data_IF_928788961387
#
_entry.id   IF_928788961387
#
_cell.length_a   1.000
_cell.length_b   1.000
_cell.length_c   1.000
_cell.angle_alpha   90.00
_cell.angle_beta   90.00
_cell.angle_gamma   90.00
#
_symmetry.space_group_name_H-M   'P 1'
#
loop_
_entity.id
_entity.type
_entity.pdbx_description
1 polymer ?
#
# COMPACT_ATOMS: atom_id res chain seq x y z
N UNK A 1 7.05 -10.79 15.30
CA UNK A 1 6.38 -9.72 14.60
C UNK A 1 5.23 -9.83 13.73
N UNK A 2 4.69 -11.15 13.95
CA UNK A 2 3.74 -11.03 12.12
C UNK A 2 2.40 -11.24 13.04
N UNK A 3 2.05 -11.23 13.72
CA UNK A 3 0.72 -11.55 15.31
C UNK A 3 -0.53 -10.13 14.16
N UNK A 4 -0.17 -9.18 14.82
CA UNK A 4 -0.62 -7.70 15.03
C UNK A 4 -1.41 -7.02 13.66
N UNK A 5 -0.76 -8.04 12.68
CA UNK A 5 -1.58 -7.03 11.17
C UNK A 5 -2.71 -8.07 10.87
N UNK A 6 -2.77 -9.26 11.06
CA UNK A 6 -3.77 -9.86 10.52
C UNK A 6 -5.21 -9.63 11.47
N UNK A 7 -5.35 -9.20 12.75
CA UNK A 7 -6.21 -8.92 13.72
C UNK A 7 -7.56 -8.09 13.42
N UNK A 8 -6.92 -6.67 12.35
CA UNK A 8 -7.47 -5.36 12.17
C UNK A 8 -8.56 -6.10 11.49
N UNK A 9 -7.82 -6.54 10.15
CA UNK A 9 -8.90 -7.07 9.02
C UNK A 9 -10.28 -7.91 9.50
N UNK A 10 -10.08 -9.16 10.08
CA UNK A 10 -10.47 -10.22 10.40
C UNK A 10 -12.17 -9.91 10.65
N UNK A 11 -12.32 -8.34 11.21
CA UNK A 11 -13.70 -8.04 11.88
C UNK A 11 -14.49 -7.67 10.61
N UNK A 12 -14.15 -7.72 9.13
CA UNK A 12 -14.76 -7.01 8.44
C UNK A 12 -14.31 -7.52 6.66
N UNK A 13 -13.98 -9.14 7.07
CA UNK A 13 -13.68 -10.19 5.53
C UNK A 13 -14.59 -9.56 4.52
N UNK A 14 -15.61 -8.85 4.25
CA UNK A 14 -16.42 -8.66 3.09
C UNK A 14 -15.65 -7.23 2.17
N UNK A 15 -15.03 -6.72 3.10
CA UNK A 15 -14.35 -5.62 2.48
C UNK A 15 -13.01 -5.63 1.42
N UNK A 16 -12.11 -6.82 1.47
CA UNK A 16 -11.03 -6.75 0.63
C UNK A 16 -9.76 -7.25 1.71
N UNK A 17 -8.87 -7.58 0.86
CA UNK A 17 -7.31 -7.41 1.69
C UNK A 17 -6.33 -6.81 2.02
N UNK A 18 -5.72 -6.61 3.48
CA UNK A 18 -4.74 -5.62 3.58
C UNK A 18 -3.20 -6.20 3.97
N UNK A 19 -2.35 -5.99 3.02
CA UNK A 19 -1.01 -6.17 3.25
C UNK A 19 0.13 -5.50 3.76
N UNK A 20 1.18 -5.99 4.63
CA UNK A 20 2.02 -5.50 4.85
C UNK A 20 3.27 -5.28 4.26
N UNK A 21 4.61 -4.45 4.71
CA UNK A 21 5.99 -3.95 3.93
C UNK A 21 6.50 -4.99 3.26
N UNK A 22 5.98 -6.35 2.89
CA UNK A 22 6.29 -7.02 2.19
C UNK A 22 5.96 -7.13 0.61
N UNK A 23 4.56 -7.00 0.39
CA UNK A 23 3.91 -6.34 -0.35
C UNK A 23 4.41 -4.99 -1.51
N UNK A 24 4.65 -5.81 -2.47
CA UNK A 24 4.83 -4.78 -4.04
C UNK A 24 3.55 -4.25 -4.30
N UNK A 25 3.74 -3.29 -5.07
CA UNK A 25 2.73 -2.63 -5.97
C UNK A 25 3.64 -2.05 -7.17
N UNK A 26 3.36 -2.32 -8.27
CA UNK A 26 3.77 -2.02 -9.93
C UNK A 26 2.86 -1.33 -10.52
N UNK A 27 3.06 -0.47 -10.46
CA UNK A 27 2.19 1.25 -10.94
C UNK A 27 2.55 1.10 -12.66
N UNK A 28 3.88 1.05 -12.94
CA UNK A 28 4.16 0.99 -14.37
C UNK A 28 5.43 0.38 -14.53
N UNK A 29 6.13 0.02 -16.16
CA UNK A 29 6.69 -0.68 -16.58
C UNK A 29 8.27 -1.12 -15.97
N UNK A 30 8.53 0.48 -15.01
CA UNK A 30 10.24 0.76 -14.10
C UNK A 30 9.25 0.79 -13.20
N UNK A 31 7.99 0.60 -12.82
CA UNK A 31 7.67 1.71 -11.17
C UNK A 31 7.37 0.17 -10.07
N UNK A 32 8.10 -0.02 -9.02
CA UNK A 32 7.45 -1.10 -8.35
C UNK A 32 7.94 -0.24 -7.28
N UNK A 33 6.99 -0.27 -6.01
CA UNK A 33 6.99 -0.36 -4.46
C UNK A 33 6.94 -0.72 -3.58
N UNK A 34 7.43 -1.00 -2.80
CA UNK A 34 7.27 -1.61 -1.18
C UNK A 34 6.38 -0.62 0.14
N UNK A 35 5.39 -0.54 0.02
CA UNK A 35 4.56 0.47 0.54
C UNK A 35 4.68 -0.44 2.00
N UNK A 36 4.33 0.39 3.70
CA UNK A 36 4.34 -0.19 4.40
C UNK A 36 2.94 -0.83 4.88
N UNK A 37 2.26 -0.43 4.51
CA UNK A 37 0.68 -1.32 4.00
C UNK A 37 -0.10 -0.62 2.89
N UNK A 38 -0.68 -1.28 2.31
CA UNK A 38 -1.60 -1.41 1.42
C UNK A 38 -3.34 -2.15 1.88
N UNK A 39 -3.99 -1.61 0.94
CA UNK A 39 -5.22 -2.23 0.85
C UNK A 39 -5.84 -2.34 -0.67
N UNK A 40 -6.35 -3.95 -0.71
CA UNK A 40 -6.63 -3.64 -2.04
C UNK A 40 -8.62 -4.00 -1.58
N UNK A 41 -9.32 -3.40 -2.60
CA UNK A 41 -11.12 -4.10 -2.27
C UNK A 41 -11.29 -5.12 -2.72
N UNK A 42 -12.16 -6.60 -2.44
CA UNK A 42 -12.23 -7.49 -2.77
C UNK A 42 -13.01 -7.52 -4.36
N UNK A 43 -13.57 -6.59 -4.95
CA UNK A 43 -13.69 -6.35 -6.09
C UNK A 43 -12.71 -6.49 -7.48
N UNK A 44 -11.46 -6.15 -6.55
CA UNK A 44 -10.20 -5.93 -7.35
C UNK A 44 -8.93 -6.91 -7.15
N UNK A 45 -9.45 -8.20 -6.36
CA UNK A 45 -8.32 -9.29 -5.58
C UNK A 45 -7.72 -9.91 -6.79
N UNK A 46 -8.83 -9.80 -7.91
CA UNK A 46 -7.84 -10.66 -8.93
C UNK A 46 -6.37 -10.09 -9.60
N UNK A 47 -6.29 -8.81 -9.05
CA UNK A 47 -5.36 -7.71 -9.68
C UNK A 47 -4.16 -8.44 -8.65
N UNK A 48 -3.94 -9.01 -7.42
CA UNK A 48 -3.66 -9.14 -6.46
C UNK A 48 -2.60 -10.64 -6.32
N UNK A 49 -1.69 -11.18 -7.05
CA UNK A 49 -1.14 -12.35 -7.36
C UNK A 49 -0.17 -12.35 -5.72
N UNK A 50 -0.33 -13.17 -4.99
CA UNK A 50 0.63 -13.61 -3.96
C UNK A 50 0.56 -12.32 -2.56
N UNK A 51 1.78 -11.57 -3.26
CA UNK A 51 2.00 -10.23 -2.17
C UNK A 51 2.01 -9.45 -3.62
N UNK A 52 1.96 -9.16 -4.45
CA UNK A 52 2.29 -8.46 -5.78
C UNK A 52 1.11 -7.83 -6.57
N UNK A 53 0.83 -6.60 -6.04
CA UNK A 53 -0.71 -5.77 -6.56
C UNK A 53 -0.19 -5.44 -8.00
N UNK A 54 -0.77 -5.72 -9.50
CA UNK A 54 -0.40 -5.07 -10.51
C UNK A 54 -1.82 -4.33 -10.77
N UNK A 55 -0.98 -2.68 -11.00
CA UNK A 55 -1.51 -1.50 -10.81
C UNK A 55 -1.86 -0.97 -9.31
N UNK A 56 -2.64 0.05 -9.60
CA UNK A 56 -3.11 1.07 -8.10
C UNK A 56 -3.64 0.31 -7.11
N UNK A 57 -3.04 0.34 -5.90
CA UNK A 57 -3.78 -0.10 -4.52
C UNK A 57 -5.21 0.41 -4.15
N UNK A 58 -6.16 0.21 -3.69
CA UNK A 58 -7.40 1.09 -3.46
C UNK A 58 -6.87 2.18 -2.48
N UNK A 59 -5.80 1.81 -1.41
CA UNK A 59 -5.45 2.36 -0.27
C UNK A 59 -4.01 2.18 0.11
N UNK A 60 -2.76 3.08 0.22
CA UNK A 60 -1.14 3.07 0.69
C UNK A 60 -1.38 3.64 2.10
N UNK A 61 -0.62 3.02 2.99
CA UNK A 61 -0.31 3.90 4.34
C UNK A 61 1.41 3.63 4.08
N UNK A 62 2.12 4.76 4.39
CA UNK A 62 3.85 4.94 4.63
C UNK A 62 4.19 5.43 5.69
N UNK A 63 4.98 5.12 6.36
CA UNK A 63 5.22 5.14 7.63
C UNK A 63 6.25 6.24 7.95
N UNK A 64 6.52 7.66 7.58
CA UNK A 64 7.87 8.27 7.58
C UNK A 64 9.12 7.96 8.36
N UNK A 65 9.68 7.79 7.84
CA UNK A 65 11.26 7.78 8.72
C UNK A 65 11.92 9.16 8.82
N UNK A 66 12.45 9.12 9.89
CA UNK A 66 12.90 10.78 10.82
C UNK A 66 14.14 11.13 9.85
N UNK A 67 15.09 10.64 8.89
CA UNK A 67 15.81 10.69 8.29
C UNK A 67 16.02 11.20 6.43
N UNK A 68 14.17 10.59 6.09
CA UNK A 68 14.19 10.69 4.50
C UNK A 68 12.85 11.10 4.61
N UNK A 69 11.76 11.90 5.48
CA UNK A 69 10.78 12.45 5.49
C UNK A 69 10.68 13.41 4.17
N UNK A 70 11.05 14.44 3.96
CA UNK A 70 10.92 14.98 2.87
C UNK A 70 10.84 14.78 1.85
N UNK A 71 12.04 13.77 1.05
CA UNK A 71 12.55 13.37 0.26
C UNK A 71 11.98 12.21 0.22
N UNK A 72 10.81 10.97 0.80
CA UNK A 72 10.29 10.04 0.28
C UNK A 72 8.83 10.47 0.51
N UNK A 73 8.46 11.47 1.12
CA UNK A 73 6.83 12.35 1.42
C UNK A 73 6.82 12.98 -0.15
N UNK A 74 7.05 13.48 -1.21
CA UNK A 74 7.86 14.21 -1.92
C UNK A 74 7.55 13.29 -3.20
N UNK A 75 8.76 12.23 -3.47
CA UNK A 75 8.61 11.34 -4.76
C UNK A 75 7.64 10.37 -4.76
N UNK A 76 7.48 9.64 -3.73
CA UNK A 76 6.44 8.51 -3.56
C UNK A 76 4.67 9.05 -3.73
N UNK A 77 4.65 10.72 -3.03
CA UNK A 77 3.02 11.07 -3.31
C UNK A 77 2.84 11.33 -4.56
N UNK A 78 3.83 12.01 -5.70
CA UNK A 78 3.51 12.18 -7.16
C UNK A 78 3.30 10.73 -7.41
N UNK A 79 4.02 9.83 -7.75
CA UNK A 79 3.81 8.95 -8.05
C UNK A 79 2.87 7.67 -8.11
N UNK A 80 2.14 7.80 -6.62
CA UNK A 80 1.11 7.34 -6.13
C UNK A 80 -0.47 8.23 -6.18
N UNK A 81 -0.24 9.28 -6.70
CA UNK A 81 -0.98 10.59 -7.47
C UNK A 81 -1.41 10.51 -8.65
N UNK A 82 -0.52 10.22 -9.75
CA UNK A 82 -0.31 10.06 -10.69
C UNK A 82 -0.84 8.29 -11.36
N UNK A 83 -0.78 7.47 -10.29
CA UNK A 83 -1.00 5.93 -10.27
C UNK A 83 -2.50 6.26 -10.02
N UNK A 84 -2.84 7.03 -9.49
CA UNK A 84 -4.80 7.06 -8.83
C UNK A 84 -4.58 6.50 -7.95
N UNK A 85 -3.91 6.09 -6.76
CA UNK A 85 -4.40 5.35 -5.72
C UNK A 85 -5.30 6.16 -4.99
N UNK A 86 -6.44 5.38 -4.55
CA UNK A 86 -7.28 6.58 -4.15
C UNK A 86 -7.50 7.22 -2.89
N UNK A 87 -6.67 6.70 -1.88
CA UNK A 87 -6.32 7.13 -0.59
C UNK A 87 -5.11 7.10 -0.45
N UNK A 88 -4.11 7.70 0.13
CA UNK A 88 -2.85 7.83 0.43
C UNK A 88 -2.62 8.43 1.89
N UNK A 89 -2.16 7.93 2.41
CA UNK A 89 -2.25 8.53 4.29
C UNK A 89 0.09 8.33 4.44
N UNK A 90 0.21 9.48 4.77
CA UNK A 90 1.40 9.51 5.60
C UNK A 90 1.77 9.33 6.86
N UNK A 91 2.10 8.54 7.78
CA UNK A 91 1.79 8.44 9.24
C UNK A 91 3.81 9.46 9.52
N UNK A 92 3.05 9.88 10.32
CA UNK A 92 4.77 10.99 10.88
C UNK A 92 4.39 10.15 12.56
N UNK A 93 5.63 9.69 12.59
CA UNK A 93 5.59 9.27 14.16
C UNK A 93 6.26 9.92 15.07
#
# INVERSE_FOLDING_TARGET
MSAFYNEYVCGREALGKVLGSRATIHLAYCCMFEPDILFVRKERLEMLKEKQLEGAADMVVEILSEWSRDYELREKRQVYQEARIGEIWFIDA
#
